data_IF_852690355584
#
_entry.id   IF_852690355584
#
_cell.length_a   1.000
_cell.length_b   1.000
_cell.length_c   1.000
_cell.angle_alpha   90.00
_cell.angle_beta   90.00
_cell.angle_gamma   90.00
#
_symmetry.space_group_name_H-M   'P 1'
#
loop_
_entity.id
_entity.type
_entity.pdbx_description
1 polymer ?
#
# COMPACT_ATOMS: atom_id res chain seq x y z
N UNK A 1 -5.60 27.60 12.25
CA UNK A 1 -6.29 27.67 11.26
C UNK A 1 -6.43 28.06 9.91
N UNK A 2 -6.29 29.06 8.73
CA UNK A 2 -5.90 29.39 7.70
C UNK A 2 -5.02 28.99 7.01
N UNK A 3 -3.22 28.82 8.06
CA UNK A 3 -2.14 28.08 7.32
C UNK A 3 -2.31 26.44 7.33
N UNK A 4 -2.91 25.94 7.92
CA UNK A 4 -3.24 24.49 7.88
C UNK A 4 -4.29 24.58 6.58
N UNK A 5 -5.23 24.98 5.99
CA UNK A 5 -5.71 25.05 5.16
C UNK A 5 -5.21 25.34 3.72
N UNK A 6 -4.35 26.17 3.52
CA UNK A 6 -3.38 26.89 2.65
C UNK A 6 -2.61 25.51 2.79
N UNK A 7 -2.19 25.24 3.78
CA UNK A 7 -0.92 23.82 3.45
C UNK A 7 -1.57 22.54 2.95
N UNK A 8 -3.12 22.19 3.58
CA UNK A 8 -3.76 21.12 3.00
C UNK A 8 -4.41 21.46 1.72
N UNK A 9 -4.23 22.74 0.74
CA UNK A 9 -4.76 22.54 -0.62
C UNK A 9 -2.95 22.76 -1.43
N UNK A 10 -1.82 23.26 -0.49
CA UNK A 10 -0.74 23.07 -1.57
C UNK A 10 -0.13 21.96 -1.09
N UNK A 11 0.04 20.90 -0.84
CA UNK A 11 -0.06 19.47 -0.37
C UNK A 11 -0.75 19.45 -1.68
N UNK A 12 -2.47 19.45 -1.88
CA UNK A 12 -3.34 18.31 -2.72
C UNK A 12 -2.85 18.79 -4.31
N UNK A 13 -1.72 20.30 -4.43
CA UNK A 13 -1.62 20.45 -5.70
C UNK A 13 -3.05 21.14 -6.82
N UNK A 14 -3.57 21.31 -5.95
CA UNK A 14 -4.92 22.11 -6.68
C UNK A 14 -5.94 22.99 -5.83
N UNK A 15 -6.65 23.98 -6.15
CA UNK A 15 -7.61 24.81 -5.51
C UNK A 15 -9.12 24.70 -5.65
N UNK A 16 -9.85 25.15 -4.91
CA UNK A 16 -11.47 25.11 -5.47
C UNK A 16 -11.49 25.70 -6.77
N UNK A 17 -12.32 25.59 -7.72
CA UNK A 17 -12.67 26.16 -8.72
C UNK A 17 -14.24 26.78 -8.44
N UNK A 18 -15.08 25.99 -8.04
CA UNK A 18 -16.30 26.02 -7.68
C UNK A 18 -16.89 24.84 -6.62
N UNK A 19 -17.55 25.95 -5.65
CA UNK A 19 -18.32 25.27 -4.56
C UNK A 19 -19.65 24.79 -5.22
N UNK A 20 -19.66 23.37 -4.51
CA UNK A 20 -20.74 22.89 -5.18
C UNK A 20 -21.92 22.85 -4.47
N UNK A 21 -23.06 23.53 -4.91
CA UNK A 21 -24.27 24.13 -4.45
C UNK A 21 -24.79 22.54 -4.19
N UNK A 22 -26.27 22.34 -3.34
CA UNK A 22 -26.89 21.26 -3.21
C UNK A 22 -27.75 20.98 -3.98
N UNK A 23 -27.70 19.85 -4.68
CA UNK A 23 -28.98 19.71 -5.76
C UNK A 23 -29.48 17.97 -4.92
N UNK A 24 -30.58 18.23 -4.70
CA UNK A 24 -31.33 16.31 -4.09
C UNK A 24 -31.00 15.81 -5.48
N UNK A 25 -30.84 14.80 -4.41
CA UNK A 25 -30.55 13.44 -4.81
C UNK A 25 -31.22 12.52 -5.64
N UNK A 26 -31.93 12.03 -6.73
CA UNK A 26 -32.57 10.66 -6.51
C UNK A 26 -32.32 9.37 -6.07
N UNK A 27 -30.91 9.14 -5.20
CA UNK A 27 -30.98 8.51 -5.08
C UNK A 27 -31.24 8.05 -3.24
N UNK A 28 -31.97 6.82 -3.23
CA UNK A 28 -32.26 7.05 -1.77
C UNK A 28 -31.57 6.97 -0.79
N UNK A 29 -31.96 8.03 0.42
CA UNK A 29 -31.01 8.52 1.28
C UNK A 29 -30.32 9.37 1.19
N UNK A 30 -29.65 9.87 0.41
CA UNK A 30 -28.96 10.86 -0.21
C UNK A 30 -29.75 12.41 0.04
N UNK A 31 -29.48 13.05 1.32
CA UNK A 31 -29.99 14.36 1.43
C UNK A 31 -29.15 15.75 1.00
N UNK A 32 -27.92 15.37 0.54
CA UNK A 32 -26.57 16.58 0.35
C UNK A 32 -25.61 16.27 -0.92
N UNK A 33 -25.33 17.03 -1.69
CA UNK A 33 -24.59 16.36 -2.48
C UNK A 33 -23.11 16.13 -1.59
N UNK A 34 -22.49 14.76 -1.68
CA UNK A 34 -21.41 14.70 -1.73
C UNK A 34 -20.20 15.31 -1.82
N UNK A 35 -20.02 16.10 -2.54
CA UNK A 35 -18.70 16.82 -2.80
C UNK A 35 -18.98 18.04 -2.74
N UNK A 36 -18.04 18.86 -1.69
CA UNK A 36 -18.11 20.41 -1.42
C UNK A 36 -17.90 21.19 -2.59
N UNK A 37 -16.50 20.50 -3.23
CA UNK A 37 -15.78 21.54 -4.53
C UNK A 37 -15.41 20.67 -5.73
N UNK A 38 -15.29 21.69 -6.44
CA UNK A 38 -14.89 21.07 -7.96
C UNK A 38 -13.39 21.75 -7.90
N UNK A 39 -11.91 21.45 -8.45
CA UNK A 39 -10.92 21.82 -8.52
C UNK A 39 -10.97 22.36 -9.65
N UNK A 40 -9.68 22.71 -9.95
CA UNK A 40 -9.40 23.30 -11.37
C UNK A 40 -9.06 22.56 -12.49
N UNK A 41 -8.57 21.37 -11.77
CA UNK A 41 -8.24 20.19 -12.81
C UNK A 41 -9.99 19.59 -12.83
N UNK A 42 -10.94 19.73 -12.36
CA UNK A 42 -12.32 19.65 -12.90
C UNK A 42 -12.69 18.27 -11.38
N UNK A 43 -11.85 17.58 -10.47
CA UNK A 43 -11.60 16.91 -10.00
C UNK A 43 -12.61 17.15 -8.84
N UNK A 44 -13.07 16.39 -7.85
CA UNK A 44 -14.26 16.71 -7.21
C UNK A 44 -13.17 16.52 -5.77
N UNK A 45 -13.74 17.63 -4.71
CA UNK A 45 -13.31 17.56 -3.42
C UNK A 45 -13.82 17.44 -1.89
N UNK A 46 -14.28 16.38 -1.22
CA UNK A 46 -14.74 16.60 0.03
C UNK A 46 -14.34 16.87 1.29
N UNK A 47 -14.97 18.33 1.93
CA UNK A 47 -14.06 18.41 3.37
C UNK A 47 -14.79 17.29 4.64
N UNK A 48 -14.19 16.60 5.39
CA UNK A 48 -14.36 16.25 6.65
C UNK A 48 -14.13 16.59 7.56
N UNK A 49 -14.97 17.21 9.08
CA UNK A 49 -14.05 17.83 9.94
C UNK A 49 -14.56 16.85 11.09
N UNK A 50 -13.80 16.60 12.42
CA UNK A 50 -14.29 16.21 13.24
C UNK A 50 -13.43 16.93 14.42
N UNK A 51 -14.33 17.21 15.61
CA UNK A 51 -14.20 18.20 16.64
C UNK A 51 -13.57 17.65 17.72
N UNK A 52 -13.84 16.64 18.51
CA UNK A 52 -13.32 15.35 18.90
C UNK A 52 -13.44 13.85 18.38
N UNK A 53 -12.81 12.97 18.92
CA UNK A 53 -12.19 11.79 18.78
C UNK A 53 -12.77 11.57 16.85
N UNK A 54 -12.33 10.62 16.83
CA UNK A 54 -11.70 9.81 15.09
C UNK A 54 -12.88 9.26 14.62
N UNK A 55 -13.77 9.05 15.13
CA UNK A 55 -15.04 8.26 14.30
C UNK A 55 -15.79 9.30 13.35
N UNK A 56 -15.98 8.76 12.26
CA UNK A 56 -16.74 9.07 11.33
C UNK A 56 -17.61 7.98 10.37
N UNK A 57 -18.57 9.22 10.25
CA UNK A 57 -19.63 8.20 9.59
C UNK A 57 -19.75 8.13 8.08
N UNK A 58 -19.80 6.95 7.35
CA UNK A 58 -19.95 7.53 5.64
C UNK A 58 -21.35 7.83 6.01
N UNK A 59 -21.33 8.92 4.40
CA UNK A 59 -22.21 9.37 3.89
C UNK A 59 -23.53 8.40 3.61
N UNK A 60 -24.89 8.92 4.41
CA UNK A 60 -26.15 7.73 3.56
C UNK A 60 -25.82 6.50 4.17
N UNK A 61 -25.64 5.55 3.90
CA UNK A 61 -25.08 4.34 4.64
C UNK A 61 -24.46 4.53 6.03
N UNK A 62 -23.57 5.22 6.43
CA UNK A 62 -23.36 5.53 7.72
C UNK A 62 -23.94 5.57 9.12
N UNK A 63 -25.75 6.42 8.84
CA UNK A 63 -26.83 6.47 9.11
C UNK A 63 -27.89 6.12 8.64
N UNK A 64 -28.00 5.23 8.52
CA UNK A 64 -28.98 4.47 7.24
C UNK A 64 -30.20 3.77 8.27
N UNK A 65 -31.96 4.85 7.88
CA UNK A 65 -33.21 4.11 8.49
C UNK A 65 -32.72 2.61 7.88
N UNK A 66 -34.50 1.78 8.00
CA UNK A 66 -34.30 0.47 7.30
C UNK A 66 -34.73 0.77 5.68
N UNK A 67 -35.08 1.21 5.55
CA UNK A 67 -35.50 1.69 3.82
C UNK A 67 -33.96 2.51 3.28
N UNK A 68 -33.40 3.15 3.71
CA UNK A 68 -32.34 2.95 3.37
C UNK A 68 -31.09 1.74 3.16
N UNK A 69 -31.14 1.12 4.22
CA UNK A 69 -30.08 0.14 4.67
C UNK A 69 -30.95 -0.88 3.58
N UNK A 70 -31.97 -1.43 3.61
CA UNK A 70 -32.46 -2.42 2.75
C UNK A 70 -31.88 -2.16 1.23
N UNK A 71 -31.92 -0.79 1.02
CA UNK A 71 -31.86 -0.48 -0.91
C UNK A 71 -30.23 -0.33 -0.82
N UNK A 72 -29.49 -0.56 -0.16
CA UNK A 72 -28.25 -0.47 0.12
C UNK A 72 -27.71 -2.25 0.18
N UNK A 73 -27.88 -2.43 1.02
CA UNK A 73 -27.46 -4.04 1.29
C UNK A 73 -28.61 -5.53 1.29
N UNK A 74 -29.75 -4.87 1.15
CA UNK A 74 -30.62 -6.40 0.71
C UNK A 74 -30.54 -7.44 -0.50
N UNK A 75 -28.90 -7.13 -1.17
CA UNK A 75 -28.12 -7.60 -2.14
C UNK A 75 -27.66 -8.94 -1.68
N UNK A 76 -27.36 -8.81 -0.48
CA UNK A 76 -26.54 -9.96 0.34
C UNK A 76 -27.72 -10.61 1.24
N UNK A 77 -29.18 -10.83 1.20
CA UNK A 77 -29.59 -11.23 1.30
C UNK A 77 -31.09 -11.74 0.53
N UNK A 78 -31.85 -12.98 0.56
CA UNK A 78 -32.89 -12.91 -0.27
C UNK A 78 -33.94 -12.27 -0.05
N UNK A 79 -34.30 -11.49 0.81
CA UNK A 79 -35.55 -11.01 1.90
C UNK A 79 -35.44 -9.61 2.10
N UNK A 80 -36.23 -8.83 2.23
CA UNK A 80 -36.46 -7.50 2.76
C UNK A 80 -35.97 -7.94 4.46
N UNK A 81 -35.17 -6.74 4.88
CA UNK A 81 -35.09 -6.91 6.38
C UNK A 81 -35.73 -5.75 7.08
N UNK A 82 -36.16 -6.38 7.93
CA UNK A 82 -37.74 -5.52 8.95
C UNK A 82 -37.17 -5.53 10.29
N UNK A 83 -36.46 -6.03 10.98
CA UNK A 83 -36.08 -5.73 12.39
C UNK A 83 -34.39 -5.41 12.59
N UNK A 84 -34.73 -5.13 13.64
CA UNK A 84 -32.93 -4.85 14.28
C UNK A 84 -32.28 -6.24 13.91
N UNK A 85 -32.65 -7.38 14.59
CA UNK A 85 -31.97 -8.67 14.80
C UNK A 85 -31.65 -8.99 13.52
N UNK A 86 -32.19 -8.96 12.44
CA UNK A 86 -31.88 -8.54 10.94
C UNK A 86 -30.75 -8.20 10.48
N UNK A 87 -31.26 -6.79 11.02
CA UNK A 87 -29.94 -5.88 10.55
C UNK A 87 -28.39 -6.79 10.40
N UNK A 88 -28.38 -6.66 12.54
CA UNK A 88 -27.33 -7.58 13.02
C UNK A 88 -26.81 -8.84 12.16
N UNK A 89 -27.55 -9.86 11.83
CA UNK A 89 -27.08 -10.82 11.17
C UNK A 89 -26.43 -10.55 9.84
N UNK A 90 -27.05 -9.69 9.27
CA UNK A 90 -26.80 -9.12 7.86
C UNK A 90 -25.26 -8.76 7.90
N UNK A 91 -25.13 -7.48 8.95
CA UNK A 91 -24.04 -6.93 8.85
C UNK A 91 -22.89 -7.71 9.70
N UNK A 92 -23.51 -8.98 10.91
CA UNK A 92 -22.44 -10.04 11.01
C UNK A 92 -21.71 -10.74 10.39
N UNK A 93 -22.64 -11.27 9.19
CA UNK A 93 -22.09 -12.16 8.00
C UNK A 93 -21.15 -11.87 6.94
N UNK A 94 -21.99 -10.69 7.04
CA UNK A 94 -21.30 -9.98 5.28
C UNK A 94 -20.91 -8.58 5.66
N UNK A 95 -19.95 -8.12 6.52
CA UNK A 95 -19.64 -7.62 6.37
C UNK A 95 -18.29 -7.28 5.83
N UNK A 96 -17.79 -7.85 5.23
CA UNK A 96 -16.50 -8.02 4.24
C UNK A 96 -17.34 -7.40 2.77
N UNK A 97 -18.32 -7.97 2.63
CA UNK A 97 -19.04 -7.93 1.45
C UNK A 97 -19.97 -6.11 1.36
N UNK A 98 -20.25 -5.62 2.86
CA UNK A 98 -20.43 -4.05 3.22
C UNK A 98 -19.11 -3.19 3.45
N UNK A 99 -18.11 -3.74 3.51
CA UNK A 99 -16.74 -2.47 3.96
C UNK A 99 -16.62 -2.07 2.55
N UNK A 100 -16.21 -2.26 1.75
CA UNK A 100 -16.35 -1.49 0.39
C UNK A 100 -17.30 0.11 -0.24
N UNK A 101 -18.67 -0.41 0.29
CA UNK A 101 -19.54 0.13 -0.06
C UNK A 101 -19.60 1.51 1.49
N UNK A 102 -19.03 1.10 2.60
CA UNK A 102 -19.25 2.10 3.28
C UNK A 102 -17.38 2.65 3.14
N UNK A 103 -16.29 2.10 2.20
CA UNK A 103 -15.66 3.00 1.96
C UNK A 103 -15.70 3.83 0.87
N UNK A 104 -16.72 3.54 0.03
CA UNK A 104 -17.12 4.46 -1.56
C UNK A 104 -17.84 5.58 -0.87
N UNK A 105 -18.83 5.22 0.24
CA UNK A 105 -19.44 6.13 0.88
C UNK A 105 -18.98 7.29 1.74
N UNK A 106 -17.52 6.88 2.48
CA UNK A 106 -16.52 8.07 2.73
C UNK A 106 -16.39 8.72 2.00
N UNK A 107 -15.58 8.24 1.04
CA UNK A 107 -14.28 8.38 0.49
C UNK A 107 -15.39 8.82 -1.19
N UNK A 108 -16.34 9.01 -1.19
CA UNK A 108 -16.96 9.36 -2.74
C UNK A 108 -16.42 10.52 -3.77
N UNK A 109 -15.44 11.22 -3.21
CA UNK A 109 -15.25 12.37 -4.05
C UNK A 109 -13.63 11.88 -4.86
N UNK A 110 -12.72 12.60 -5.43
CA UNK A 110 -11.80 12.03 -6.21
C UNK A 110 -10.96 12.37 -4.85
N UNK A 111 -10.71 13.43 -4.28
CA UNK A 111 -9.89 13.82 -2.81
C UNK A 111 -11.25 13.86 -1.78
N UNK A 112 -10.77 13.87 -0.70
CA UNK A 112 -11.32 13.65 0.73
C UNK A 112 -10.11 14.23 1.88
N UNK A 113 -10.33 15.42 1.88
CA UNK A 113 -9.58 16.21 3.48
C UNK A 113 -10.31 16.06 4.31
N UNK A 114 -9.77 15.58 5.68
CA UNK A 114 -10.02 15.44 6.68
C UNK A 114 -9.28 15.89 7.83
N UNK A 115 -10.28 17.52 8.46
CA UNK A 115 -9.38 18.40 8.98
C UNK A 115 -9.74 17.96 10.73
N UNK A 116 -9.07 17.65 11.53
CA UNK A 116 -9.36 17.12 13.18
C UNK A 116 -8.46 18.34 13.75
N UNK A 117 -8.85 18.12 15.13
CA UNK A 117 -8.01 18.70 16.11
C UNK A 117 -7.32 17.14 17.17
N UNK A 118 -6.09 17.81 16.91
CA UNK A 118 -5.16 16.76 17.83
C UNK A 118 -5.23 16.96 19.55
N UNK A 119 -4.44 15.78 20.65
CA UNK A 119 -4.28 15.86 21.80
C UNK A 119 -4.00 17.28 22.16
N UNK A 120 -3.45 18.03 21.55
CA UNK A 120 -2.73 19.48 21.50
C UNK A 120 -3.56 20.24 21.72
N UNK A 121 -4.77 19.82 21.00
CA UNK A 121 -5.89 21.34 20.60
C UNK A 121 -5.21 22.07 19.02
N UNK A 122 -4.64 21.23 18.15
CA UNK A 122 -3.78 21.86 17.00
C UNK A 122 -4.63 21.15 15.70
N UNK A 123 -4.72 21.86 15.14
CA UNK A 123 -5.42 21.46 13.90
C UNK A 123 -4.70 20.84 12.90
N UNK A 124 -4.99 19.59 12.30
CA UNK A 124 -4.62 19.10 11.47
C UNK A 124 -5.36 18.99 10.36
N UNK A 125 -4.63 17.86 9.52
CA UNK A 125 -5.41 17.47 8.49
C UNK A 125 -4.73 16.09 7.94
N UNK A 126 -5.93 15.40 7.06
CA UNK A 126 -5.14 14.38 6.06
C UNK A 126 -5.80 14.10 4.64
N UNK A 127 -5.45 14.08 3.76
CA UNK A 127 -5.60 14.38 2.31
C UNK A 127 -5.57 12.66 2.07
N UNK A 128 -6.82 12.10 1.09
CA UNK A 128 -7.43 10.67 0.83
C UNK A 128 -7.38 10.84 -0.82
N UNK A 129 -6.95 9.67 -1.18
CA UNK A 129 -7.33 9.88 -3.06
C UNK A 129 -8.37 8.72 -3.18
N UNK A 130 -9.19 9.47 -3.79
CA UNK A 130 -10.73 7.83 -3.84
C UNK A 130 -9.55 6.60 -4.39
N UNK A 131 -8.42 6.55 -5.22
CA UNK A 131 -8.27 5.24 -5.74
C UNK A 131 -7.85 4.86 -4.99
N UNK A 132 -6.89 5.40 -3.76
CA UNK A 132 -6.60 4.16 -2.35
C UNK A 132 -7.91 2.60 -2.21
N UNK A 133 -8.90 3.27 -2.31
CA UNK A 133 -9.94 2.81 -1.77
C UNK A 133 -10.94 1.69 -2.96
N UNK A 134 -10.38 1.86 -4.39
CA UNK A 134 -10.77 1.22 -5.28
C UNK A 134 -10.78 -0.47 -5.81
N UNK A 135 -11.50 -1.13 -5.67
CA UNK A 135 -10.95 -2.71 -5.71
C UNK A 135 -10.71 -3.52 -4.33
N UNK A 136 -10.87 -2.91 -2.89
CA UNK A 136 -10.44 -3.27 -1.82
C UNK A 136 -11.31 -4.30 -1.53
N UNK A 137 -10.86 -6.40 -1.71
CA UNK A 137 -11.13 -7.23 -1.28
C UNK A 137 -11.05 -7.34 -0.04
N UNK A 138 -11.82 -8.16 0.96
CA UNK A 138 -11.74 -8.14 2.34
C UNK A 138 -11.94 -9.98 2.59
N UNK A 139 -11.51 -10.25 3.35
CA UNK A 139 -11.70 -11.62 3.57
C UNK A 139 -12.76 -11.71 4.65
N UNK A 140 -13.60 -12.63 5.13
CA UNK A 140 -14.21 -12.75 5.99
C UNK A 140 -13.82 -12.93 7.20
N UNK A 141 -12.69 -13.70 7.12
CA UNK A 141 -11.91 -14.74 8.20
C UNK A 141 -10.84 -13.28 9.34
N UNK A 142 -10.60 -12.34 8.32
CA UNK A 142 -10.18 -11.27 9.14
C UNK A 142 -11.05 -9.96 10.02
N UNK A 143 -12.02 -10.68 10.13
CA UNK A 143 -12.83 -9.92 10.91
C UNK A 143 -13.19 -10.34 12.08
N UNK A 144 -13.54 -9.46 12.94
CA UNK A 144 -14.00 -9.79 14.54
C UNK A 144 -14.60 -8.96 14.76
N UNK A 145 -15.82 -9.28 15.80
CA UNK A 145 -16.71 -8.31 16.31
C UNK A 145 -16.42 -8.33 17.97
N UNK A 146 -16.38 -7.50 18.95
CA UNK A 146 -16.29 -7.40 20.56
C UNK A 146 -17.35 -8.33 21.10
N UNK A 147 -18.59 -8.21 20.23
CA UNK A 147 -19.61 -8.51 20.88
C UNK A 147 -20.23 -9.81 19.64
N UNK A 148 -20.26 -10.87 19.71
CA UNK A 148 -21.18 -11.64 19.12
C UNK A 148 -22.48 -11.60 18.67
N UNK A 149 -23.56 -12.41 18.09
CA UNK A 149 -24.77 -11.69 17.61
C UNK A 149 -25.61 -11.77 18.90
N UNK A 150 -25.74 -13.40 20.06
CA UNK A 150 -26.37 -12.91 21.01
C UNK A 150 -25.86 -11.84 21.92
N UNK A 151 -24.90 -11.29 22.27
CA UNK A 151 -24.24 -10.67 23.06
C UNK A 151 -24.24 -9.37 22.31
N UNK A 152 -24.61 -9.03 21.38
CA UNK A 152 -24.82 -7.40 20.64
C UNK A 152 -25.95 -6.66 20.94
N UNK A 153 -26.03 -6.15 21.94
CA UNK A 153 -27.15 -5.18 22.67
C UNK A 153 -27.71 -4.49 21.35
N UNK A 154 -26.80 -2.75 21.80
CA UNK A 154 -27.16 -1.71 20.81
C UNK A 154 -25.12 -1.43 20.29
N UNK A 155 -24.65 -1.84 20.43
CA UNK A 155 -23.52 -1.46 19.96
C UNK A 155 -22.37 -2.65 20.04
N UNK A 156 -21.12 -2.68 18.72
CA UNK A 156 -20.05 -4.00 18.61
C UNK A 156 -19.31 -2.89 18.53
N UNK A 157 -17.97 -2.79 18.28
CA UNK A 157 -16.94 -2.87 17.89
C UNK A 157 -16.18 -3.81 16.73
N UNK A 158 -16.11 -3.31 15.14
CA UNK A 158 -15.41 -4.30 13.84
C UNK A 158 -13.94 -4.38 14.26
N UNK A 159 -13.23 -5.33 14.58
CA UNK A 159 -12.20 -5.62 14.24
C UNK A 159 -11.60 -6.02 12.94
N UNK A 160 -10.59 -5.42 12.21
CA UNK A 160 -9.53 -5.89 11.30
C UNK A 160 -8.26 -6.62 11.53
N UNK A 161 -8.17 -8.09 11.67
CA UNK A 161 -6.60 -8.22 11.91
C UNK A 161 -6.20 -7.79 13.27
N UNK A 162 -7.78 -7.84 14.24
CA UNK A 162 -7.41 -7.39 15.98
C UNK A 162 -7.47 -6.31 16.02
N UNK A 163 -7.39 -4.96 14.99
CA UNK A 163 -7.37 -3.57 14.97
C UNK A 163 -8.70 -3.30 15.05
N UNK A 164 -9.05 -2.07 15.74
CA UNK A 164 -10.76 -1.89 16.29
C UNK A 164 -11.00 -0.86 14.81
N UNK A 165 -11.00 -1.16 14.06
CA UNK A 165 -11.77 -0.23 12.29
C UNK A 165 -13.07 0.31 12.31
N UNK A 166 -14.10 0.27 13.09
CA UNK A 166 -15.37 0.99 13.25
C UNK A 166 -16.34 0.42 14.60
N UNK A 167 -16.95 1.15 14.51
CA UNK A 167 -18.00 1.09 15.57
C UNK A 167 -19.46 1.15 14.94
N UNK A 168 -19.75 -0.23 15.60
CA UNK A 168 -21.35 -0.04 14.71
C UNK A 168 -22.67 0.16 15.63
N UNK A 169 -23.53 0.84 15.86
CA UNK A 169 -24.88 0.74 16.89
C UNK A 169 -25.83 0.32 15.39
N UNK A 170 -27.17 -0.42 16.33
CA UNK A 170 -28.56 -0.03 15.85
C UNK A 170 -29.51 -0.29 16.93
N UNK A 171 -29.91 1.31 17.16
CA UNK A 171 -30.90 1.49 17.71
C UNK A 171 -32.37 1.18 18.15
N UNK A 172 -33.21 1.09 18.38
CA UNK A 172 -34.30 0.36 18.89
C UNK A 172 -35.26 0.45 17.49
N UNK A 173 -35.21 1.92 17.42
CA UNK A 173 -36.02 2.41 16.10
C UNK A 173 -35.51 1.78 14.64
N UNK A 174 -34.67 1.15 15.16
CA UNK A 174 -33.81 0.47 13.10
C UNK A 174 -33.24 1.35 12.90
N UNK A 175 -32.75 2.30 13.79
CA UNK A 175 -31.36 3.06 12.80
C UNK A 175 -30.34 2.55 13.03
N UNK A 176 -29.44 2.37 12.07
CA UNK A 176 -28.03 1.59 11.38
C UNK A 176 -27.29 2.80 11.94
N UNK A 177 -25.76 2.44 12.61
CA UNK A 177 -24.81 3.72 12.73
C UNK A 177 -23.44 2.75 12.68
N UNK A 178 -23.29 3.07 11.26
CA UNK A 178 -21.60 2.88 10.97
C UNK A 178 -20.90 3.94 11.52
N UNK A 179 -19.44 3.99 11.88
CA UNK A 179 -18.73 5.11 11.94
C UNK A 179 -17.28 4.08 11.58
N UNK A 180 -16.30 4.90 10.75
CA UNK A 180 -15.14 4.12 11.23
C UNK A 180 -13.98 4.94 12.03
N UNK A 181 -13.39 4.45 12.81
CA UNK A 181 -12.59 4.95 13.92
C UNK A 181 -11.17 5.70 12.63
N UNK A 182 -11.15 6.82 11.94
CA UNK A 182 -10.18 7.17 11.53
C UNK A 182 -8.63 6.88 11.09
N UNK A 183 -8.26 7.06 12.85
CA UNK A 183 -6.89 6.97 12.73
C UNK A 183 -6.36 5.28 12.43
N UNK A 184 -7.55 4.56 12.59
CA UNK A 184 -7.21 2.94 12.90
C UNK A 184 -7.39 2.67 11.16
N UNK A 185 -8.48 3.61 10.35
CA UNK A 185 -8.31 3.63 8.55
C UNK A 185 -6.73 3.94 8.06
N UNK A 186 -6.31 5.04 8.85
CA UNK A 186 -4.93 5.47 8.35
C UNK A 186 -4.08 4.32 8.47
N UNK A 187 -3.75 3.58 9.76
CA UNK A 187 -2.76 2.69 10.08
C UNK A 187 -3.02 1.77 8.70
N UNK A 188 -4.56 1.51 8.79
CA UNK A 188 -4.95 0.28 7.77
C UNK A 188 -4.66 1.21 6.06
N UNK A 189 -4.58 2.20 5.84
CA UNK A 189 -4.08 2.01 4.39
C UNK A 189 -2.61 2.14 4.52
N UNK A 190 -1.87 3.07 5.11
CA UNK A 190 -0.72 2.51 5.82
C UNK A 190 -0.72 0.98 5.33
N UNK A 191 -1.07 0.21 6.10
CA UNK A 191 -0.65 -1.36 5.78
C UNK A 191 -1.09 -2.18 4.34
N UNK A 192 -2.41 -1.28 3.79
CA UNK A 192 -1.87 -1.67 2.86
C UNK A 192 -1.49 -1.06 1.42
N UNK A 193 -1.23 -0.07 1.66
CA UNK A 193 -0.26 0.81 0.84
C UNK A 193 1.02 0.45 0.99
N UNK A 194 1.87 -0.57 2.02
CA UNK A 194 3.11 -0.91 2.59
C UNK A 194 3.01 -1.96 1.63
N UNK A 195 2.17 -2.47 0.91
CA UNK A 195 2.53 -3.67 -0.18
C UNK A 195 3.95 -3.12 -0.87
N UNK A 196 5.00 -3.54 -0.97
CA UNK A 196 6.21 -3.49 -1.38
C UNK A 196 6.22 -2.70 -2.75
N UNK A 197 5.48 -3.42 -3.61
CA UNK A 197 4.79 -2.90 -5.05
C UNK A 197 4.11 -1.82 -5.08
N UNK A 198 3.56 -1.27 -3.96
CA UNK A 198 2.92 0.32 -3.93
C UNK A 198 3.62 1.24 -3.35
N UNK A 199 4.91 0.70 -2.84
CA UNK A 199 5.82 1.26 -2.43
C UNK A 199 6.91 2.01 -3.64
N UNK A 200 7.17 0.99 -4.12
CA UNK A 200 7.93 0.90 -5.27
C UNK A 200 7.69 1.68 -6.45
N UNK A 201 6.22 1.58 -6.86
CA UNK A 201 5.41 2.37 -8.15
C UNK A 201 5.22 3.95 -7.07
N UNK A 202 5.05 4.08 -6.18
CA UNK A 202 4.84 5.46 -5.39
C UNK A 202 6.31 6.18 -5.37
N UNK A 203 7.41 5.51 -5.16
CA UNK A 203 8.41 6.14 -5.49
C UNK A 203 9.32 6.47 -6.84
N UNK A 204 8.76 5.21 -7.35
CA UNK A 204 8.91 6.15 -8.93
C UNK A 204 7.93 7.32 -9.53
N UNK A 205 7.04 7.19 -9.22
CA UNK A 205 5.91 8.56 -9.44
C UNK A 205 6.55 9.91 -8.59
N UNK A 206 6.82 9.49 -7.64
CA UNK A 206 7.36 10.94 -7.01
C UNK A 206 8.32 11.44 -7.54
N UNK A 207 9.62 10.20 -7.81
CA UNK A 207 11.03 10.92 -8.50
C UNK A 207 10.10 11.30 -9.69
N UNK A 208 9.30 10.68 -10.69
CA UNK A 208 8.91 11.72 -11.97
C UNK A 208 8.27 13.06 -11.75
N UNK A 209 7.36 13.49 -10.80
CA UNK A 209 6.85 14.59 -10.35
C UNK A 209 7.84 15.59 -9.90
N UNK A 210 9.10 15.02 -9.05
CA UNK A 210 9.86 16.35 -8.31
C UNK A 210 10.41 16.91 -9.63
N UNK A 211 11.19 15.62 -11.07
CA UNK A 211 11.48 16.02 -11.97
C UNK A 211 11.13 16.13 -13.41
N UNK A 212 9.61 16.43 -13.05
CA UNK A 212 8.65 16.53 -13.97
C UNK A 212 8.77 15.95 -15.52
N UNK A 213 9.12 14.60 -15.06
CA UNK A 213 9.40 13.35 -15.96
C UNK A 213 7.73 12.49 -16.22
N UNK A 214 7.55 11.87 -17.87
CA UNK A 214 6.27 11.39 -17.75
C UNK A 214 6.38 9.84 -16.98
N UNK A 215 5.22 9.42 -15.94
CA UNK A 215 4.63 8.28 -15.39
C UNK A 215 4.01 7.67 -16.38
N UNK A 216 3.59 6.27 -16.42
CA UNK A 216 2.73 5.80 -17.29
C UNK A 216 1.19 6.04 -16.38
N UNK A 217 0.17 6.31 -17.05
CA UNK A 217 -0.92 6.89 -16.46
C UNK A 217 -1.88 5.68 -16.26
N UNK A 218 -1.56 4.27 -16.67
CA UNK A 218 -2.12 2.59 -16.08
C UNK A 218 -1.80 2.55 -14.77
N UNK A 219 -0.65 3.07 -14.34
CA UNK A 219 0.42 2.83 -13.05
C UNK A 219 -0.29 3.79 -11.89
N UNK A 220 -0.59 4.90 -12.14
CA UNK A 220 -1.12 5.62 -11.19
C UNK A 220 -1.90 5.03 -10.41
N UNK A 221 -2.85 4.56 -10.61
CA UNK A 221 -4.27 3.75 -9.62
C UNK A 221 -3.11 2.76 -8.63
N UNK A 222 -1.82 2.71 -9.01
CA UNK A 222 -0.97 1.46 -8.24
C UNK A 222 -0.37 2.28 -7.06
N UNK A 223 -0.36 3.99 -7.26
CA UNK A 223 0.27 4.67 -6.33
C UNK A 223 0.11 4.73 -4.98
N UNK A 224 0.33 5.86 -3.70
CA UNK A 224 -0.33 6.16 -2.54
C UNK A 224 0.59 7.50 -2.66
N UNK A 225 -0.91 8.56 -2.55
CA UNK A 225 -0.14 10.06 -2.00
C UNK A 225 0.14 10.29 -0.26
N UNK A 226 -0.32 9.03 0.15
CA UNK A 226 0.08 8.69 1.89
C UNK A 226 1.85 8.77 1.93
N UNK A 227 2.21 7.87 1.05
CA UNK A 227 3.38 7.42 0.99
C UNK A 227 4.01 8.40 0.53
N UNK A 228 3.99 8.90 -0.87
CA UNK A 228 4.49 10.30 -1.32
C UNK A 228 4.81 11.49 -0.10
N UNK A 229 3.49 12.00 0.16
CA UNK A 229 4.00 12.62 1.23
C UNK A 229 4.86 12.37 2.13
N UNK A 230 5.25 11.00 2.66
CA UNK A 230 5.80 10.51 3.18
C UNK A 230 7.35 10.47 3.36
N UNK A 231 7.55 10.21 1.84
CA UNK A 231 9.06 9.57 0.70
C UNK A 231 9.98 10.85 -0.03
N UNK A 232 8.75 11.94 -0.35
CA UNK A 232 9.13 13.12 -1.00
C UNK A 232 10.63 13.71 -0.47
N UNK A 233 10.62 14.54 0.79
CA UNK A 233 11.59 15.00 1.38
C UNK A 233 12.82 13.90 1.13
N UNK A 234 13.15 12.69 1.82
CA UNK A 234 13.90 11.62 1.47
C UNK A 234 14.36 11.35 0.05
N UNK A 235 13.28 11.23 -0.93
CA UNK A 235 13.73 11.23 -2.09
C UNK A 235 14.61 12.62 -2.68
N UNK A 236 14.27 13.76 -2.57
CA UNK A 236 14.87 14.94 -2.86
C UNK A 236 16.19 14.85 -1.95
N UNK A 237 16.13 14.70 -0.83
CA UNK A 237 17.81 14.68 -0.23
C UNK A 237 18.54 13.39 -0.86
N UNK A 238 18.26 12.51 -1.62
CA UNK A 238 18.30 11.30 -1.84
C UNK A 238 19.79 11.59 -3.23
N UNK A 239 19.00 12.79 -4.11
CA UNK A 239 19.28 13.42 -5.35
C UNK A 239 20.23 14.17 -4.97
N UNK A 240 20.73 14.98 -4.16
CA UNK A 240 21.68 15.79 -3.50
C UNK A 240 22.97 14.91 -4.33
N UNK A 241 23.21 13.52 -4.19
CA UNK A 241 24.21 12.64 -4.68
C UNK A 241 24.32 11.86 -5.45
N UNK A 242 23.15 12.10 -6.64
CA UNK A 242 22.52 11.23 -8.02
C UNK A 242 22.64 12.39 -9.15
N UNK A 243 22.96 12.15 -9.81
CA UNK A 243 22.91 12.77 -11.31
C UNK A 243 21.45 12.59 -11.30
N UNK A 244 20.84 14.20 -12.37
CA UNK A 244 19.77 14.17 -12.25
C UNK A 244 19.00 13.13 -12.98
N UNK A 245 17.37 12.73 -13.39
CA UNK A 245 17.06 11.81 -14.06
C UNK A 245 16.21 12.02 -15.26
N UNK A 246 16.74 11.78 -16.51
CA UNK A 246 15.85 12.36 -17.72
C UNK A 246 14.87 11.88 -18.35
N UNK A 247 15.17 10.51 -17.67
CA UNK A 247 13.60 9.56 -18.41
C UNK A 247 13.56 8.11 -17.02
N UNK A 248 12.20 8.36 -17.29
CA UNK A 248 11.75 6.75 -16.59
C UNK A 248 11.81 5.47 -17.67
N UNK A 249 12.00 4.39 -17.05
CA UNK A 249 12.13 3.57 -17.99
C UNK A 249 11.37 2.18 -17.20
N UNK A 250 11.03 2.13 -16.14
CA UNK A 250 10.86 0.82 -15.47
C UNK A 250 9.04 0.23 -15.80
N UNK A 251 8.62 0.56 -16.69
CA UNK A 251 7.81 -0.03 -17.88
C UNK A 251 7.89 -0.13 -19.07
N UNK A 252 9.25 0.23 -19.19
CA UNK A 252 9.50 -0.10 -20.78
C UNK A 252 9.95 -1.76 -20.75
N UNK A 253 9.86 -2.13 -22.15
CA UNK A 253 10.37 -3.52 -22.39
C UNK A 253 11.83 -4.10 -21.85
N UNK A 254 11.79 -5.16 -21.35
CA UNK A 254 13.42 -5.60 -20.95
C UNK A 254 14.25 -5.93 -22.30
N UNK A 255 15.66 -5.42 -22.09
CA UNK A 255 16.79 -5.56 -23.18
C UNK A 255 17.28 -7.24 -23.21
N UNK A 256 17.38 -7.67 -22.14
CA UNK A 256 17.65 -9.46 -22.57
C UNK A 256 16.63 -10.51 -22.86
N UNK A 257 17.08 -11.56 -23.15
CA UNK A 257 15.55 -11.80 -23.98
C UNK A 257 14.16 -12.53 -22.39
N UNK A 258 15.27 -12.77 -21.26
CA UNK A 258 14.94 -13.53 -19.67
C UNK A 258 13.87 -12.30 -18.90
N UNK A 259 14.19 -10.82 -19.75
CA UNK A 259 13.72 -9.69 -18.89
C UNK A 259 12.45 -8.96 -19.60
N UNK A 260 11.75 -9.29 -19.10
CA UNK A 260 9.91 -8.99 -18.77
C UNK A 260 10.17 -7.29 -19.08
N UNK A 261 10.95 -6.42 -18.46
CA UNK A 261 10.81 -5.71 -17.98
C UNK A 261 12.40 -5.27 -18.05
N UNK A 262 12.90 -3.65 -18.08
CA UNK A 262 14.34 -2.94 -18.28
C UNK A 262 14.74 -2.84 -16.93
N UNK A 263 15.74 -3.44 -16.62
CA UNK A 263 16.73 -3.80 -15.64
C UNK A 263 16.52 -2.80 -14.61
N UNK A 264 16.71 -1.10 -14.97
CA UNK A 264 16.61 -0.17 -14.19
C UNK A 264 15.35 0.77 -14.74
N UNK A 265 15.19 1.21 -13.32
CA UNK A 265 14.17 2.24 -13.43
C UNK A 265 13.97 3.80 -14.04
N UNK A 266 15.28 4.07 -13.93
CA UNK A 266 15.79 5.54 -14.35
C UNK A 266 16.97 5.48 -15.50
N UNK A 267 16.85 5.72 -16.26
CA UNK A 267 18.13 6.98 -17.09
C UNK A 267 18.55 8.18 -16.86
N UNK A 268 19.50 8.27 -16.13
CA UNK A 268 20.24 9.84 -15.80
C UNK A 268 21.31 10.44 -16.49
N UNK A 269 21.36 11.86 -16.04
CA UNK A 269 22.62 12.84 -17.18
C UNK A 269 24.00 11.50 -16.92
N UNK A 270 24.13 11.73 -18.21
CA UNK A 270 25.15 11.27 -18.40
C UNK A 270 25.13 9.98 -19.16
N UNK A 271 23.97 9.33 -19.66
CA UNK A 271 23.59 7.73 -19.74
C UNK A 271 23.99 6.67 -18.48
N UNK A 272 23.90 7.22 -17.60
CA UNK A 272 24.19 6.60 -16.20
C UNK A 272 22.51 6.05 -15.77
N UNK A 273 22.48 4.89 -15.23
CA UNK A 273 21.24 3.85 -14.86
C UNK A 273 21.08 3.66 -13.37
N UNK A 274 19.70 4.02 -12.76
CA UNK A 274 19.46 4.05 -11.86
C UNK A 274 18.38 2.62 -11.45
N UNK A 275 18.90 1.63 -10.83
CA UNK A 275 17.79 0.82 -9.99
C UNK A 275 17.16 1.36 -8.79
N UNK A 276 15.67 1.34 -8.73
CA UNK A 276 15.37 2.31 -7.36
C UNK A 276 14.60 0.53 -6.50
N UNK A 277 14.86 0.17 -5.51
CA UNK A 277 14.10 -0.57 -4.30
C UNK A 277 13.62 0.25 -3.17
N UNK A 278 12.61 -0.29 -2.94
CA UNK A 278 11.70 0.16 -1.86
C UNK A 278 11.31 -0.85 -0.72
N UNK A 279 11.47 -1.13 0.85
CA UNK A 279 11.34 -2.13 1.31
C UNK A 279 10.89 -1.15 2.69
N UNK A 280 10.13 -2.27 3.29
CA UNK A 280 9.37 -1.71 4.64
C UNK A 280 10.24 -2.44 5.77
N UNK A 281 11.24 -3.31 5.27
CA UNK A 281 12.46 -4.33 6.26
C UNK A 281 13.62 -3.89 5.77
N UNK A 282 14.32 -5.05 5.97
CA UNK A 282 16.03 -5.02 5.92
C UNK A 282 16.59 -5.44 4.94
N UNK A 283 15.37 -6.32 3.89
CA UNK A 283 15.71 -7.09 2.85
C UNK A 283 15.05 -6.72 1.81
N UNK A 284 15.96 -7.07 0.67
CA UNK A 284 16.24 -6.38 -1.01
C UNK A 284 16.21 -7.56 -1.52
N UNK A 285 15.08 -7.94 -2.60
CA UNK A 285 15.03 -9.23 -3.33
C UNK A 285 16.02 -8.46 -4.84
N UNK A 286 17.07 -9.19 -5.43
CA UNK A 286 17.75 -8.73 -6.56
C UNK A 286 16.72 -9.15 -7.55
N UNK A 287 16.43 -8.51 -8.27
CA UNK A 287 16.07 -8.66 -9.89
C UNK A 287 16.18 -9.78 -10.66
N UNK A 288 15.02 -10.52 -11.28
CA UNK A 288 15.25 -12.21 -11.71
C UNK A 288 15.39 -13.47 -10.81
N UNK A 289 16.75 -13.18 -10.10
CA UNK A 289 16.91 -14.31 -9.57
C UNK A 289 16.18 -13.90 -8.14
N UNK A 290 16.33 -13.36 -7.61
CA UNK A 290 15.74 -13.57 -6.12
C UNK A 290 14.01 -13.82 -5.38
N UNK A 291 13.53 -14.40 -6.53
CA UNK A 291 12.42 -14.94 -6.79
C UNK A 291 11.86 -16.03 -8.06
N UNK A 292 12.54 -16.71 -8.61
CA UNK A 292 12.86 -17.15 -10.03
C UNK A 292 11.75 -18.15 -9.93
N UNK A 293 10.98 -18.51 -11.01
CA UNK A 293 10.52 -19.45 -11.37
C UNK A 293 11.54 -20.84 -11.89
N UNK A 294 10.66 -21.79 -11.84
CA UNK A 294 11.84 -22.77 -11.97
C UNK A 294 12.91 -22.83 -13.44
N UNK A 295 12.29 -21.91 -14.38
CA UNK A 295 12.62 -22.34 -15.29
C UNK A 295 13.98 -21.36 -15.57
N UNK A 296 13.72 -20.08 -14.71
CA UNK A 296 14.55 -18.88 -15.02
C UNK A 296 15.27 -19.09 -13.51
N UNK A 297 15.39 -20.44 -12.56
CA UNK A 297 16.52 -20.57 -11.63
C UNK A 297 17.09 -21.90 -12.29
N UNK A 298 16.47 -22.76 -13.40
CA UNK A 298 17.71 -23.68 -13.88
C UNK A 298 18.49 -22.69 -14.97
N UNK A 299 18.35 -21.61 -15.21
CA UNK A 299 18.66 -21.09 -16.23
C UNK A 299 20.40 -20.20 -15.83
N UNK A 300 19.84 -19.62 -14.79
CA UNK A 300 21.13 -18.48 -13.92
C UNK A 300 21.61 -19.59 -13.14
N UNK A 301 21.10 -20.75 -12.61
CA UNK A 301 22.09 -21.74 -11.33
C UNK A 301 22.28 -23.07 -11.92
N UNK A 302 21.96 -23.61 -13.88
CA UNK A 302 22.41 -24.59 -14.14
C UNK A 302 23.61 -25.40 -14.02
N UNK A 303 24.69 -24.57 -14.05
CA UNK A 303 25.90 -24.49 -13.68
C UNK A 303 26.77 -25.06 -12.52
N UNK A 304 25.43 -24.79 -11.62
CA UNK A 304 25.82 -24.95 -10.44
C UNK A 304 25.15 -26.58 -9.86
N UNK A 305 24.51 -27.14 -10.60
CA UNK A 305 23.79 -28.01 -9.86
C UNK A 305 23.42 -29.17 -11.25
N UNK A 306 24.09 -30.77 -10.56
CA UNK A 306 24.15 -31.71 -11.88
C UNK A 306 23.11 -32.16 -12.11
N UNK A 307 21.50 -31.32 -12.00
CA UNK A 307 20.02 -31.53 -12.64
C UNK A 307 19.43 -31.54 -13.30
N UNK A 308 18.96 -32.27 -14.10
CA UNK A 308 18.32 -31.50 -15.45
C UNK A 308 17.05 -30.92 -15.04
N UNK A 309 16.51 -30.72 -14.02
CA UNK A 309 15.35 -30.00 -13.37
C UNK A 309 15.68 -29.53 -11.88
N UNK A 310 15.37 -28.20 -11.23
CA UNK A 310 15.48 -27.67 -10.65
C UNK A 310 14.00 -28.05 -9.40
N UNK A 311 13.96 -28.97 -8.79
CA UNK A 311 12.94 -28.75 -7.76
C UNK A 311 13.28 -28.10 -6.26
N UNK A 312 12.47 -28.24 -5.69
CA UNK A 312 12.55 -28.02 -3.96
C UNK A 312 13.72 -28.30 -3.36
N UNK A 313 13.57 -29.59 -3.12
CA UNK A 313 15.35 -30.81 -2.38
C UNK A 313 16.34 -30.00 -3.33
N UNK A 314 16.71 -30.42 -4.56
CA UNK A 314 17.72 -30.02 -5.27
C UNK A 314 18.30 -28.74 -5.80
N UNK A 315 17.21 -27.94 -4.94
CA UNK A 315 17.58 -26.21 -4.99
C UNK A 315 18.38 -25.85 -3.24
N UNK A 316 17.50 -26.35 -2.47
CA UNK A 316 17.78 -26.45 -1.23
C UNK A 316 19.35 -27.34 -1.35
N UNK A 317 19.65 -28.52 -1.90
CA UNK A 317 20.85 -28.79 -2.19
C UNK A 317 22.15 -28.01 -2.57
N UNK A 318 21.78 -27.36 -4.09
CA UNK A 318 22.52 -26.22 -4.78
C UNK A 318 22.58 -25.31 -3.99
N UNK A 319 21.66 -24.54 -3.39
CA UNK A 319 22.05 -23.62 -2.52
C UNK A 319 23.51 -23.77 -1.32
N UNK A 320 23.09 -24.80 -0.37
CA UNK A 320 23.96 -25.37 0.88
C UNK A 320 24.98 -25.57 -0.03
N UNK A 321 25.27 -26.08 -1.00
CA UNK A 321 26.70 -26.43 -1.56
C UNK A 321 27.51 -25.58 -2.48
N UNK A 322 26.19 -24.23 -2.80
CA UNK A 322 27.17 -23.72 -3.91
C UNK A 322 26.73 -21.96 -3.66
N UNK A 323 26.29 -21.95 -2.45
CA UNK A 323 25.74 -20.37 -2.15
C UNK A 323 26.98 -19.02 -2.37
N UNK A 324 27.97 -19.13 -2.18
CA UNK A 324 29.29 -18.46 -2.28
C UNK A 324 28.99 -18.01 -3.66
N UNK A 325 29.16 -18.91 -4.81
CA UNK A 325 28.76 -18.44 -6.24
C UNK A 325 27.08 -18.04 -6.66
N UNK A 326 26.60 -18.56 -5.74
CA UNK A 326 24.96 -17.97 -5.73
C UNK A 326 24.83 -16.65 -5.55
N UNK A 327 25.78 -15.87 -4.32
CA UNK A 327 26.07 -14.86 -4.16
C UNK A 327 26.27 -13.63 -5.10
N UNK A 328 27.16 -14.25 -5.35
CA UNK A 328 27.94 -13.31 -6.75
C UNK A 328 27.15 -12.74 -7.73
N UNK A 329 26.35 -13.66 -8.37
CA UNK A 329 24.97 -13.91 -9.28
C UNK A 329 24.34 -12.57 -8.84
N UNK A 330 23.57 -13.20 -7.34
CA UNK A 330 22.46 -12.16 -6.66
C UNK A 330 23.30 -10.82 -6.70
N UNK A 331 24.38 -10.67 -6.25
CA UNK A 331 24.71 -9.35 -6.20
C UNK A 331 24.71 -8.96 -7.86
N UNK A 332 25.44 -9.37 -8.72
CA UNK A 332 25.72 -9.06 -10.10
C UNK A 332 23.82 -8.82 -10.73
N UNK A 333 22.63 -8.97 -10.25
CA UNK A 333 21.22 -8.88 -10.62
C UNK A 333 20.93 -7.57 -9.84
N UNK A 334 21.58 -7.65 -8.73
CA UNK A 334 21.07 -6.33 -7.72
C UNK A 334 21.67 -5.33 -7.80
N UNK A 335 22.95 -5.02 -8.32
CA UNK A 335 23.88 -4.01 -8.95
C UNK A 335 24.31 -3.74 -10.41
N UNK A 336 23.50 -4.35 -11.29
CA UNK A 336 23.55 -4.19 -12.75
C UNK A 336 23.55 -2.46 -13.66
N UNK A 337 22.57 -2.50 -12.28
CA UNK A 337 22.48 -0.54 -12.78
C UNK A 337 23.86 0.43 -11.99
N UNK A 338 24.33 1.49 -12.98
CA UNK A 338 25.30 2.28 -12.27
C UNK A 338 25.27 2.73 -11.03
N UNK A 339 23.67 2.80 -10.51
CA UNK A 339 23.28 3.24 -9.58
C UNK A 339 22.41 2.59 -9.14
N UNK A 340 22.43 2.11 -7.27
CA UNK A 340 20.74 1.38 -7.13
C UNK A 340 20.85 2.56 -5.53
N UNK A 341 19.67 3.04 -5.57
CA UNK A 341 19.02 3.82 -4.61
C UNK A 341 18.29 2.93 -3.64
N UNK A 342 18.65 2.88 -2.61
CA UNK A 342 17.23 1.75 -1.71
C UNK A 342 16.97 2.95 -0.76
N UNK A 343 15.66 3.08 -0.83
CA UNK A 343 14.77 3.40 0.10
C UNK A 343 13.97 2.64 0.73
N UNK A 344 14.01 2.72 2.48
CA UNK A 344 13.51 2.01 3.50
C UNK A 344 12.83 2.39 3.98
N UNK A 345 11.54 1.75 4.91
CA UNK A 345 10.84 2.21 6.37
C UNK A 345 11.78 1.71 7.39
N UNK A 346 11.97 2.83 8.71
CA UNK A 346 12.39 1.85 9.88
C UNK A 346 11.37 2.55 10.79
N UNK A 347 10.82 1.78 11.21
CA UNK A 347 9.63 2.87 12.15
C UNK A 347 8.33 3.65 11.42
N UNK A 348 8.49 4.70 11.88
CA UNK A 348 7.66 5.94 10.95
C UNK A 348 8.97 6.58 10.39
N UNK A 349 9.74 6.40 9.96
CA UNK A 349 10.60 7.11 8.98
C UNK A 349 11.23 6.48 8.26
N UNK A 350 11.50 7.24 7.10
CA UNK A 350 12.08 6.59 5.58
C UNK A 350 13.71 7.26 5.81
N UNK A 351 14.28 6.17 5.19
CA UNK A 351 15.77 6.16 4.83
C UNK A 351 15.61 5.95 3.47
N UNK A 352 17.35 6.32 3.58
CA UNK A 352 17.63 6.05 1.72
C UNK A 352 19.13 5.34 1.89
N UNK A 353 20.02 4.86 0.78
CA UNK A 353 21.23 4.25 0.88
C UNK A 353 21.39 4.33 -0.75
N UNK A 354 22.61 4.67 -1.22
CA UNK A 354 22.82 5.18 -2.53
C UNK A 354 24.14 4.00 -2.83
N UNK A 355 24.39 3.03 -3.33
CA UNK A 355 24.98 1.62 -4.00
C UNK A 355 25.56 2.67 -5.73
N UNK A 356 26.69 2.51 -5.64
CA UNK A 356 27.67 2.47 -7.40
C UNK A 356 27.68 0.73 -7.83
N UNK A 357 27.52 0.66 -8.85
CA UNK A 357 27.33 -0.72 -9.35
C UNK A 357 29.40 -1.44 -8.96
N UNK A 358 30.32 -0.28 -8.71
CA UNK A 358 31.58 -0.79 -8.47
C UNK A 358 31.52 -2.00 -7.14
N UNK A 359 30.85 -1.51 -6.08
CA UNK A 359 30.44 -2.17 -4.61
C UNK A 359 30.38 -3.65 -4.95
N UNK A 360 29.94 -4.14 -6.15
CA UNK A 360 29.50 -5.23 -5.83
C UNK A 360 31.01 -6.33 -6.78
N UNK A 361 31.42 -5.48 -7.41
CA UNK A 361 32.94 -6.22 -7.82
C UNK A 361 33.79 -6.43 -7.27
N UNK A 362 33.84 -5.79 -5.97
CA UNK A 362 34.78 -5.47 -4.72
C UNK A 362 34.42 -6.82 -4.09
N UNK A 363 33.41 -7.37 -3.85
CA UNK A 363 32.80 -8.82 -2.73
C UNK A 363 33.67 -9.73 -3.64
N UNK A 364 34.71 -10.14 -2.33
CA UNK A 364 34.76 -12.24 -2.58
C UNK A 364 33.81 -12.74 -1.69
N UNK A 365 33.27 -13.75 -2.24
CA UNK A 365 32.40 -14.71 -1.02
C UNK A 365 33.05 -15.66 -0.90
N UNK A 366 33.31 -16.08 0.50
CA UNK A 366 34.44 -17.29 1.16
C UNK A 366 33.56 -18.08 1.42
N UNK A 367 33.49 -18.98 1.04
CA UNK A 367 32.55 -20.28 1.47
C UNK A 367 32.99 -20.67 2.94
N UNK A 368 33.84 -20.55 3.64
CA UNK A 368 34.16 -20.17 5.09
C UNK A 368 33.82 -19.92 5.75
N UNK A 369 33.20 -18.40 5.75
CA UNK A 369 32.76 -17.74 6.49
C UNK A 369 31.47 -17.44 6.27
N UNK A 370 30.26 -18.56 5.38
CA UNK A 370 28.98 -18.40 4.97
C UNK A 370 28.75 -19.89 6.21
N UNK A 371 27.38 -19.52 6.93
CA UNK A 371 26.67 -20.19 7.44
C UNK A 371 25.07 -20.34 7.25
N UNK A 372 24.26 -20.80 7.79
CA UNK A 372 22.78 -21.06 7.46
C UNK A 372 22.49 -20.87 9.02
N UNK A 373 21.15 -20.56 9.37
CA UNK A 373 20.64 -20.65 10.64
C UNK A 373 20.02 -21.83 10.99
N UNK A 374 19.81 -22.87 10.09
CA UNK A 374 19.05 -23.78 9.97
C UNK A 374 20.52 -24.62 8.96
N UNK A 375 20.92 -25.20 9.67
CA UNK A 375 22.36 -26.09 9.54
C UNK A 375 22.59 -27.47 8.45
N UNK A 376 21.07 -27.99 8.46
CA UNK A 376 20.68 -29.54 7.77
C UNK A 376 19.47 -29.20 6.40
N UNK A 377 19.51 -29.34 6.26
CA UNK A 377 18.19 -29.37 4.63
C UNK A 377 16.76 -29.53 5.01
N UNK A 378 17.05 -30.76 5.96
CA UNK A 378 15.82 -31.42 6.41
C UNK A 378 14.82 -30.12 7.43
N UNK A 379 15.67 -29.34 8.26
CA UNK A 379 15.26 -28.45 8.86
C UNK A 379 14.84 -26.94 8.73
N UNK A 380 15.49 -26.94 7.42
CA UNK A 380 14.59 -26.13 6.57
C UNK A 380 13.58 -26.19 5.46
N UNK A 381 12.48 -25.70 6.46
CA UNK A 381 10.97 -25.55 6.18
C UNK A 381 10.54 -24.68 4.54
N UNK A 382 10.23 -23.37 5.00
CA UNK A 382 10.33 -22.14 4.28
C UNK A 382 10.96 -21.42 4.34
N UNK A 383 12.17 -21.31 5.04
CA UNK A 383 12.68 -20.20 4.95
C UNK A 383 13.96 -20.76 5.76
N UNK A 384 15.56 -19.99 5.18
CA UNK A 384 17.10 -19.93 5.97
C UNK A 384 17.31 -18.74 5.65
N UNK A 385 18.29 -18.58 6.48
CA UNK A 385 19.31 -17.73 6.73
C UNK A 385 20.31 -17.87 6.62
N UNK A 386 21.18 -16.70 5.72
CA UNK A 386 22.31 -17.09 5.12
C UNK A 386 23.06 -15.97 6.00
N UNK A 387 23.84 -16.14 6.58
CA UNK A 387 24.87 -15.19 7.46
C UNK A 387 26.40 -15.28 6.93
N UNK A 388 27.36 -14.43 6.44
CA UNK A 388 28.26 -14.03 6.43
C UNK A 388 28.74 -13.34 7.78
N UNK A 389 30.16 -14.38 8.20
CA UNK A 389 31.00 -13.69 9.45
C UNK A 389 30.23 -13.21 10.54
N UNK A 390 28.73 -14.37 10.79
CA UNK A 390 28.30 -13.99 11.40
C UNK A 390 26.81 -12.84 11.24
N UNK A 391 26.88 -12.11 10.23
CA UNK A 391 25.79 -11.07 9.98
C UNK A 391 24.99 -11.48 9.19
N UNK A 392 23.51 -11.14 8.90
CA UNK A 392 22.42 -11.89 8.29
C UNK A 392 23.17 -10.85 6.86
N UNK A 393 22.68 -11.78 5.88
CA UNK A 393 22.93 -11.12 4.23
C UNK A 393 21.84 -11.47 3.51
#
# INVERSE_FOLDING_TARGET
>A
IKDVIVSAFDELGDIPRKCVTYTPSENAGEKYNPNNFILMNTKTLSIRTSKSGDKIAPRVVGQAGIETFNYHFNQFVDKNIEGKEEIKSVVYNNIHKMLPIFFDYLFISDFTIWFQYNTDNQLTYTIFDRNQFLDLEFDRDNFTFTRDLENWTESTTLKYKDKSIAEIQIHKNRTFKFRFIMKSVIDFLKTISLNTETFGMTAEKTICDIFNLDFPSHLVGRTSRIIESQIRSTIIDSFMYLPKPIKHTGSEQGIRKTESKCPYDFLLDGNLTLSLKTNTGNMVCPPEVGQPSSSTCYYYFKDLCDYDEINEISFKEMVYKNIDKMLNIYATHLFDSDYLLWIYQKKENYFYNIFKKDYASSFEWKRENITFTKENIEDWNESNTVKYNGISI
#
